data_IF_925788046948
#
_entry.id   IF_925788046948
#
_cell.length_a   1.000
_cell.length_b   1.000
_cell.length_c   1.000
_cell.angle_alpha   90.00
_cell.angle_beta   90.00
_cell.angle_gamma   90.00
#
_symmetry.space_group_name_H-M   'P 1'
#
loop_
_entity.id
_entity.type
_entity.pdbx_description
1 polymer ?
#
# COMPACT_ATOMS: atom_id res chain seq x y z
N UNK A 1 71.05 77.37 40.91
CA UNK A 1 71.52 78.44 40.00
C UNK A 1 72.52 77.71 38.68
N UNK A 2 72.03 77.53 37.29
CA UNK A 2 72.80 77.32 36.58
C UNK A 2 73.21 78.37 35.91
N UNK A 3 75.31 78.41 35.73
CA UNK A 3 75.80 79.17 35.69
C UNK A 3 75.29 79.75 34.28
N UNK A 4 75.71 81.19 33.96
CA UNK A 4 75.76 81.54 32.52
C UNK A 4 76.47 81.35 31.39
N UNK A 5 77.62 81.51 32.34
CA UNK A 5 78.84 80.69 31.26
C UNK A 5 79.10 79.54 30.86
N UNK A 6 78.93 78.90 31.80
CA UNK A 6 78.36 77.38 31.54
C UNK A 6 77.36 77.15 30.39
N UNK A 7 76.49 77.48 29.94
CA UNK A 7 75.49 77.71 29.00
C UNK A 7 75.76 78.56 27.83
N UNK A 8 76.67 79.51 27.71
CA UNK A 8 76.89 80.33 26.93
C UNK A 8 78.01 79.15 25.95
N UNK A 9 79.14 78.26 26.91
CA UNK A 9 80.47 77.43 26.38
C UNK A 9 79.82 76.24 25.95
N UNK A 10 78.99 75.79 26.27
CA UNK A 10 78.25 74.80 25.77
C UNK A 10 76.86 74.78 24.99
N UNK A 11 76.37 75.69 24.61
CA UNK A 11 75.26 76.12 23.70
C UNK A 11 74.93 75.05 22.66
N UNK A 12 75.95 75.27 21.54
CA UNK A 12 76.01 74.03 20.74
C UNK A 12 75.72 72.49 21.03
N UNK A 13 76.38 72.10 21.83
CA UNK A 13 75.88 70.81 22.65
C UNK A 13 74.52 70.83 22.90
N UNK A 14 73.83 71.85 23.62
CA UNK A 14 72.55 71.58 24.24
C UNK A 14 71.64 71.68 23.20
N UNK A 15 71.88 72.15 21.92
CA UNK A 15 70.89 72.46 20.92
C UNK A 15 70.47 70.54 20.00
N UNK A 16 72.13 70.11 20.24
CA UNK A 16 72.35 68.83 19.50
C UNK A 16 71.87 67.62 20.23
N UNK A 17 71.65 67.79 21.86
CA UNK A 17 71.29 67.25 22.59
C UNK A 17 69.57 67.43 21.85
N UNK A 18 68.97 68.59 22.33
CA UNK A 18 67.61 68.55 21.96
C UNK A 18 66.87 68.49 21.12
N UNK A 19 67.98 68.13 19.59
CA UNK A 19 67.23 67.88 18.57
C UNK A 19 67.23 66.27 18.67
N UNK A 20 68.66 65.85 19.03
CA UNK A 20 68.63 64.49 19.21
C UNK A 20 67.16 63.49 19.74
N UNK A 21 66.69 64.00 21.35
CA UNK A 21 65.78 63.95 21.52
C UNK A 21 64.49 64.19 21.18
N UNK A 22 64.28 64.98 20.69
CA UNK A 22 63.03 65.56 20.18
C UNK A 22 62.94 64.55 18.82
N UNK A 23 63.95 64.36 17.97
CA UNK A 23 63.71 63.10 17.25
C UNK A 23 63.79 61.64 17.44
N UNK A 24 64.47 61.53 18.76
CA UNK A 24 63.69 59.74 19.55
C UNK A 24 62.51 60.11 19.85
N UNK A 25 62.23 61.18 20.03
CA UNK A 25 60.83 61.11 21.03
C UNK A 25 59.60 60.94 19.69
N UNK A 26 59.82 61.92 18.82
CA UNK A 26 59.20 61.43 17.37
C UNK A 26 59.25 60.61 16.58
N UNK A 27 60.07 59.38 16.80
CA UNK A 27 60.12 58.34 16.27
C UNK A 27 59.74 57.45 16.81
N UNK A 28 59.64 57.25 18.47
CA UNK A 28 59.00 56.21 19.05
C UNK A 28 57.73 56.44 19.13
N UNK A 29 57.25 58.22 19.17
CA UNK A 29 55.87 57.98 18.50
C UNK A 29 55.57 57.65 17.25
N UNK A 30 55.86 58.00 16.51
CA UNK A 30 55.26 57.10 15.18
C UNK A 30 55.45 55.58 15.28
N UNK A 31 56.59 54.92 15.74
CA UNK A 31 56.28 53.67 15.83
C UNK A 31 55.23 52.99 16.91
N UNK A 32 55.04 54.00 18.02
CA UNK A 32 53.73 53.41 18.93
C UNK A 32 52.44 53.52 17.94
N UNK A 33 52.35 54.77 17.08
CA UNK A 33 51.19 54.95 15.94
C UNK A 33 50.98 53.55 15.39
N UNK A 34 52.03 53.52 14.65
CA UNK A 34 52.22 52.04 13.64
C UNK A 34 51.81 51.00 14.32
N UNK A 35 52.60 50.38 15.27
CA UNK A 35 51.95 49.60 16.29
C UNK A 35 50.13 49.18 16.46
N UNK A 36 49.45 50.30 17.08
CA UNK A 36 48.11 50.64 17.25
C UNK A 36 47.60 50.27 16.40
N UNK A 37 47.96 50.87 14.72
CA UNK A 37 47.55 50.72 13.63
C UNK A 37 47.39 49.30 13.26
N UNK A 38 48.52 48.83 13.42
CA UNK A 38 48.88 47.19 12.71
C UNK A 38 48.02 46.55 14.23
N UNK A 39 48.01 46.60 15.40
CA UNK A 39 47.32 45.58 16.05
C UNK A 39 45.30 45.91 15.89
N UNK A 40 45.36 47.31 15.51
CA UNK A 40 43.46 47.51 15.38
C UNK A 40 43.07 47.06 13.62
N UNK A 41 43.95 46.79 13.15
CA UNK A 41 43.72 46.21 11.67
C UNK A 41 43.67 44.82 11.74
N UNK A 42 44.55 44.12 12.64
CA UNK A 42 44.48 42.41 13.06
C UNK A 42 43.19 42.35 14.05
N UNK A 43 42.68 42.72 14.97
CA UNK A 43 41.62 43.05 15.82
C UNK A 43 40.13 43.59 14.69
N UNK A 44 40.35 44.24 13.70
CA UNK A 44 38.35 44.41 13.05
C UNK A 44 38.98 43.23 12.06
N UNK A 45 40.12 42.41 11.31
CA UNK A 45 40.37 41.26 10.81
C UNK A 45 39.70 40.28 11.33
N UNK A 46 39.95 39.86 12.81
CA UNK A 46 39.63 38.63 13.58
C UNK A 46 37.86 38.87 13.75
N UNK A 47 37.54 40.28 13.96
CA UNK A 47 36.20 40.38 14.30
C UNK A 47 35.76 40.16 12.72
N UNK A 48 35.97 40.45 11.77
CA UNK A 48 35.32 40.34 10.70
C UNK A 48 35.02 38.74 10.46
N UNK A 49 36.41 37.83 10.42
CA UNK A 49 36.08 36.51 10.30
C UNK A 49 35.60 35.97 11.46
N UNK A 50 35.42 36.26 12.48
CA UNK A 50 34.02 36.00 13.38
C UNK A 50 32.61 36.17 12.98
N UNK A 51 32.80 37.57 12.53
CA UNK A 51 30.97 37.37 11.82
C UNK A 51 30.92 36.83 10.56
N UNK A 52 31.84 36.50 10.04
CA UNK A 52 30.97 35.23 9.01
C UNK A 52 30.77 33.88 9.53
N UNK A 53 31.88 33.95 10.15
CA UNK A 53 31.54 32.57 11.14
C UNK A 53 30.34 32.63 11.75
N UNK A 54 29.96 33.60 12.56
CA UNK A 54 28.69 33.39 13.21
C UNK A 54 27.01 33.48 12.47
N UNK A 55 27.46 34.04 11.09
CA UNK A 55 26.45 34.52 10.05
C UNK A 55 26.22 32.96 9.67
N UNK A 56 27.45 32.19 9.27
CA UNK A 56 27.73 30.64 8.62
C UNK A 56 26.83 29.88 9.43
N UNK A 57 27.17 30.56 10.29
CA UNK A 57 26.87 29.00 11.71
C UNK A 57 25.15 29.22 11.68
N UNK A 58 24.78 30.57 11.95
CA UNK A 58 23.13 30.72 12.08
C UNK A 58 22.54 30.26 10.75
N UNK A 59 22.87 30.36 9.44
CA UNK A 59 22.12 29.81 8.25
C UNK A 59 22.74 28.55 8.09
N UNK A 60 23.30 27.72 8.83
CA UNK A 60 23.79 26.24 8.67
C UNK A 60 22.31 25.98 9.67
N UNK A 61 22.25 26.37 10.68
CA UNK A 61 21.45 26.06 12.51
C UNK A 61 19.92 26.12 11.79
N UNK A 62 19.66 27.55 10.72
CA UNK A 62 18.43 27.13 10.32
C UNK A 62 18.12 25.81 9.10
N UNK A 63 19.03 25.67 8.04
CA UNK A 63 18.87 24.60 7.80
C UNK A 63 19.12 23.40 8.22
N UNK A 64 19.40 23.13 9.27
CA UNK A 64 19.04 21.72 9.79
C UNK A 64 17.94 21.24 10.91
N UNK A 65 17.64 22.91 11.09
CA UNK A 65 16.41 23.30 11.83
C UNK A 65 14.96 22.54 10.50
N UNK A 66 15.34 23.11 9.77
CA UNK A 66 14.54 22.62 8.44
C UNK A 66 14.40 20.99 7.76
N UNK A 67 15.28 20.84 7.69
CA UNK A 67 15.68 19.54 7.16
C UNK A 67 15.23 18.55 8.62
N UNK A 68 15.33 18.63 9.79
CA UNK A 68 14.68 17.93 11.26
C UNK A 68 13.40 17.99 10.63
N UNK A 69 12.77 19.19 10.65
CA UNK A 69 10.97 19.12 10.59
C UNK A 69 10.37 18.82 9.14
N UNK A 70 11.25 18.82 8.01
CA UNK A 70 10.72 17.98 6.72
C UNK A 70 11.13 16.40 6.85
N UNK A 71 11.95 15.62 7.61
CA UNK A 71 12.13 14.67 8.09
C UNK A 71 10.83 13.99 9.13
N UNK A 72 10.54 14.75 9.72
CA UNK A 72 9.40 14.30 10.82
C UNK A 72 8.05 14.73 10.14
N UNK A 73 8.09 15.35 9.09
CA UNK A 73 6.90 15.52 8.14
C UNK A 73 6.87 14.31 7.36
N UNK A 74 7.93 13.74 6.85
CA UNK A 74 8.51 13.00 5.60
C UNK A 74 7.72 11.67 6.63
N UNK A 75 8.60 11.42 8.19
CA UNK A 75 7.98 10.04 8.77
C UNK A 75 6.76 9.78 9.00
N UNK A 76 6.05 11.01 9.51
CA UNK A 76 4.47 11.00 10.02
C UNK A 76 3.74 10.23 8.40
N UNK A 77 4.19 10.94 7.30
CA UNK A 77 3.81 10.32 5.87
C UNK A 77 3.87 9.04 5.71
N UNK A 78 5.06 8.60 6.21
CA UNK A 78 5.30 6.82 6.07
C UNK A 78 4.52 6.33 6.80
N UNK A 79 4.11 7.13 8.83
CA UNK A 79 3.64 5.65 9.27
C UNK A 79 2.25 5.62 8.72
N UNK A 80 1.49 7.01 8.38
CA UNK A 80 0.11 7.54 7.96
C UNK A 80 -0.16 5.73 6.65
N UNK A 81 1.11 5.92 5.81
CA UNK A 81 0.88 5.31 4.70
C UNK A 81 1.12 3.32 5.32
N UNK A 82 1.96 3.51 5.98
CA UNK A 82 1.98 1.94 6.50
C UNK A 82 0.81 1.72 7.20
N UNK A 83 0.09 2.13 7.76
CA UNK A 83 -1.42 2.09 8.33
C UNK A 83 -2.35 1.92 7.45
N UNK A 84 -2.24 2.75 6.68
CA UNK A 84 -3.11 2.65 5.29
C UNK A 84 -3.38 0.96 4.57
N UNK A 85 -2.12 0.88 4.64
CA UNK A 85 -1.55 0.06 3.72
C UNK A 85 -1.92 -1.47 4.41
N UNK A 86 -1.79 -1.74 6.29
CA UNK A 86 -2.48 -2.52 6.91
C UNK A 86 -3.53 -2.77 6.91
N UNK A 87 -4.35 -1.74 6.99
CA UNK A 87 -6.03 -1.52 6.57
C UNK A 87 -6.41 -2.37 5.11
N UNK A 88 -5.62 -2.08 4.53
CA UNK A 88 -5.90 -2.45 2.68
C UNK A 88 -5.41 -4.02 3.21
N UNK A 89 -4.39 -4.58 3.36
CA UNK A 89 -4.21 -5.92 3.79
C UNK A 89 -5.43 -6.33 4.42
N UNK A 90 -6.24 -5.94 5.41
CA UNK A 90 -6.99 -6.73 6.16
C UNK A 90 -8.55 -6.45 5.65
N UNK A 91 -8.50 -6.02 4.67
CA UNK A 91 -9.71 -5.77 3.87
C UNK A 91 -10.10 -6.87 2.97
N UNK A 92 -8.34 -6.95 2.09
CA UNK A 92 -8.06 -7.99 1.07
C UNK A 92 -8.22 -9.28 2.00
N UNK A 93 -7.58 -9.42 3.05
CA UNK A 93 -8.39 -10.80 4.00
C UNK A 93 -9.46 -11.21 4.52
N UNK A 94 -10.52 -10.32 4.36
CA UNK A 94 -11.63 -9.97 5.11
C UNK A 94 -12.73 -10.45 3.84
N UNK A 95 -12.31 -9.85 2.47
CA UNK A 95 -12.87 -10.02 1.22
C UNK A 95 -12.95 -11.45 0.80
N UNK A 96 -11.42 -12.44 0.54
CA UNK A 96 -11.31 -13.55 0.47
C UNK A 96 -11.97 -14.69 1.34
N UNK A 97 -12.19 -14.50 2.55
CA UNK A 97 -13.03 -15.34 3.68
C UNK A 97 -14.32 -15.14 2.91
N UNK A 98 -14.93 -14.03 2.87
CA UNK A 98 -16.12 -13.50 2.09
C UNK A 98 -16.78 -14.30 1.00
N UNK A 99 -15.24 -14.55 0.15
CA UNK A 99 -15.54 -15.18 -1.40
C UNK A 99 -15.63 -16.83 -0.80
N UNK A 100 -14.74 -17.22 -0.10
CA UNK A 100 -14.22 -18.47 -0.09
C UNK A 100 -15.67 -19.29 0.80
N UNK A 101 -16.70 -18.20 1.57
CA UNK A 101 -17.92 -18.13 1.92
C UNK A 101 -18.36 -18.55 1.32
N UNK A 102 -18.81 -17.61 0.30
CA UNK A 102 -19.62 -17.89 -0.77
C UNK A 102 -19.68 -18.82 -1.81
N UNK A 103 -18.48 -19.36 -1.93
CA UNK A 103 -18.15 -20.73 -3.23
C UNK A 103 -19.11 -21.41 -3.09
N UNK A 104 -19.82 -22.23 -1.53
CA UNK A 104 -20.42 -23.33 -1.45
C UNK A 104 -22.24 -22.79 -1.93
N UNK A 105 -22.23 -21.75 -1.57
CA UNK A 105 -23.62 -20.81 -2.39
C UNK A 105 -23.64 -20.57 -3.52
N UNK A 106 -22.94 -20.16 -4.99
CA UNK A 106 -22.61 -20.60 -5.88
C UNK A 106 -22.24 -21.56 -6.64
N UNK A 107 -22.17 -22.55 -5.97
CA UNK A 107 -21.81 -23.91 -6.04
C UNK A 107 -23.39 -24.63 -6.25
N UNK A 108 -24.39 -24.13 -5.42
CA UNK A 108 -25.42 -24.78 -5.41
C UNK A 108 -26.26 -23.95 -5.76
N UNK A 109 -26.36 -22.46 -6.73
CA UNK A 109 -26.85 -22.21 -7.56
C UNK A 109 -26.77 -22.47 -8.79
N UNK A 110 -25.52 -22.83 -9.14
CA UNK A 110 -25.80 -23.43 -10.16
C UNK A 110 -26.20 -25.22 -10.61
N UNK A 111 -26.16 -25.95 -9.34
CA UNK A 111 -26.71 -26.92 -9.68
C UNK A 111 -28.60 -26.63 -9.63
N UNK A 112 -28.89 -25.82 -9.16
CA UNK A 112 -30.18 -25.46 -9.54
C UNK A 112 -30.82 -24.73 -10.00
N UNK A 113 -29.58 -24.20 -10.98
CA UNK A 113 -29.82 -24.33 -12.56
C UNK A 113 -30.25 -25.07 -13.48
N UNK A 114 -28.90 -26.02 -13.13
CA UNK A 114 -29.34 -27.32 -13.79
C UNK A 114 -30.25 -28.14 -13.79
N UNK A 115 -30.90 -28.13 -12.49
CA UNK A 115 -31.98 -29.38 -12.13
C UNK A 115 -33.31 -28.40 -12.81
N UNK A 116 -33.22 -26.92 -12.32
CA UNK A 116 -34.50 -26.86 -12.91
C UNK A 116 -34.75 -26.61 -15.00
N UNK A 117 -33.45 -26.82 -15.65
CA UNK A 117 -33.05 -27.48 -16.82
C UNK A 117 -33.79 -28.40 -17.16
N UNK A 118 -33.22 -29.75 -16.28
CA UNK A 118 -33.76 -31.29 -16.52
C UNK A 118 -34.98 -31.10 -15.88
N UNK A 119 -35.76 -30.18 -15.48
CA UNK A 119 -37.46 -30.51 -15.31
C UNK A 119 -37.91 -29.93 -16.16
N UNK A 120 -37.40 -29.03 -16.77
CA UNK A 120 -37.95 -28.36 -17.94
C UNK A 120 -37.96 -29.57 -18.79
N UNK A 121 -36.52 -29.84 -19.39
CA UNK A 121 -36.80 -31.47 -20.60
C UNK A 121 -37.62 -32.47 -20.06
N UNK A 122 -37.85 -32.80 -18.86
CA UNK A 122 -38.66 -33.69 -18.02
C UNK A 122 -39.96 -33.15 -18.50
N UNK A 123 -40.20 -32.28 -18.71
CA UNK A 123 -41.84 -31.69 -18.91
C UNK A 123 -41.76 -31.50 -20.59
N UNK A 124 -40.67 -31.37 -21.23
CA UNK A 124 -41.08 -30.91 -22.77
C UNK A 124 -41.30 -32.83 -23.44
N UNK A 125 -40.93 -33.83 -22.10
CA UNK A 125 -41.24 -35.16 -23.06
C UNK A 125 -42.69 -35.48 -23.01
N UNK A 126 -43.16 -35.04 -22.14
CA UNK A 126 -44.65 -35.07 -21.98
C UNK A 126 -45.26 -36.25 -22.02
N UNK A 127 -44.51 -37.20 -21.19
CA UNK A 127 -44.94 -38.85 -21.02
C UNK A 127 -44.92 -38.43 -19.43
N UNK A 128 -45.94 -39.75 -18.64
CA UNK A 128 -46.62 -40.22 -17.65
C UNK A 128 -45.56 -41.37 -17.33
N UNK A 129 -45.10 -41.49 -16.52
CA UNK A 129 -44.03 -42.49 -15.95
C UNK A 129 -44.91 -43.70 -15.20
N UNK A 130 -46.02 -43.28 -14.78
CA UNK A 130 -47.15 -44.69 -13.92
C UNK A 130 -47.31 -45.42 -14.86
N UNK A 131 -47.22 -45.00 -16.10
CA UNK A 131 -47.53 -46.19 -17.38
C UNK A 131 -46.49 -46.13 -18.29
N UNK A 132 -46.19 -47.31 -18.40
CA UNK A 132 -45.51 -48.26 -19.39
C UNK A 132 -46.64 -47.91 -20.58
N UNK A 133 -45.97 -47.19 -22.17
CA UNK A 133 -46.58 -47.08 -22.71
C UNK A 133 -46.51 -48.80 -23.69
N UNK A 134 -47.23 -48.90 -24.69
CA UNK A 134 -47.69 -49.81 -24.98
C UNK A 134 -46.03 -50.76 -26.41
N UNK A 135 -45.97 -51.49 -25.78
CA UNK A 135 -44.71 -51.95 -26.98
C UNK A 135 -44.55 -51.35 -28.63
N UNK A 136 -45.34 -51.42 -28.88
CA UNK A 136 -45.67 -51.09 -30.51
C UNK A 136 -45.43 -49.33 -30.81
N UNK A 137 -45.03 -48.82 -30.04
CA UNK A 137 -45.04 -47.48 -29.99
C UNK A 137 -43.86 -47.01 -29.79
N UNK A 138 -42.70 -47.29 -30.67
CA UNK A 138 -41.08 -47.09 -30.25
C UNK A 138 -41.05 -46.01 -29.95
N UNK A 139 -41.67 -44.62 -30.11
CA UNK A 139 -41.12 -43.31 -30.06
C UNK A 139 -41.55 -42.90 -28.31
N UNK A 140 -42.71 -43.14 -28.18
CA UNK A 140 -43.47 -43.52 -26.41
C UNK A 140 -42.54 -44.19 -25.84
N UNK A 141 -42.14 -45.29 -25.88
CA UNK A 141 -41.09 -46.26 -25.35
C UNK A 141 -39.84 -45.18 -25.06
N UNK A 142 -39.35 -44.44 -26.02
CA UNK A 142 -37.70 -44.04 -26.03
C UNK A 142 -38.15 -42.79 -25.57
N UNK A 143 -39.23 -42.29 -25.20
CA UNK A 143 -39.16 -40.68 -24.85
C UNK A 143 -39.78 -41.28 -23.09
N UNK A 144 -40.42 -42.47 -23.02
CA UNK A 144 -40.61 -42.70 -21.32
C UNK A 144 -39.47 -42.94 -20.94
N UNK A 145 -39.02 -43.83 -21.58
CA UNK A 145 -37.31 -44.66 -21.33
C UNK A 145 -36.54 -43.04 -20.93
N UNK A 146 -36.38 -41.99 -21.51
CA UNK A 146 -35.78 -41.12 -21.43
C UNK A 146 -36.18 -39.98 -20.16
N UNK A 147 -37.22 -39.65 -20.17
CA UNK A 147 -38.04 -39.04 -18.72
C UNK A 147 -37.44 -39.38 -17.41
N UNK A 148 -37.96 -41.13 -17.63
CA UNK A 148 -37.20 -41.84 -16.44
C UNK A 148 -35.87 -41.74 -15.93
N UNK A 149 -35.11 -41.62 -17.19
CA UNK A 149 -33.75 -41.63 -16.71
C UNK A 149 -33.03 -39.70 -16.36
N UNK A 150 -33.60 -39.08 -16.69
CA UNK A 150 -33.55 -37.55 -16.71
C UNK A 150 -34.52 -37.60 -15.18
N UNK A 151 -35.59 -37.79 -14.96
CA UNK A 151 -36.07 -37.93 -13.50
C UNK A 151 -34.67 -38.29 -11.89
N UNK A 152 -34.32 -39.69 -12.90
CA UNK A 152 -33.31 -40.39 -11.69
C UNK A 152 -32.23 -39.54 -12.01
N UNK A 153 -31.48 -38.77 -12.96
CA UNK A 153 -30.56 -37.65 -12.44
C UNK A 153 -31.14 -36.20 -12.02
N UNK A 154 -32.04 -35.89 -11.85
CA UNK A 154 -32.64 -34.78 -11.15
C UNK A 154 -32.31 -35.16 -9.66
N UNK A 155 -33.20 -36.58 -9.33
CA UNK A 155 -32.67 -37.11 -7.55
C UNK A 155 -31.52 -37.09 -7.53
N UNK A 156 -30.42 -37.95 -8.44
CA UNK A 156 -29.01 -38.22 -7.86
C UNK A 156 -28.13 -36.69 -8.10
N UNK A 157 -28.75 -35.66 -9.06
CA UNK A 157 -27.81 -34.11 -8.87
C UNK A 157 -28.25 -33.77 -7.05
N UNK A 158 -29.37 -33.39 -6.98
CA UNK A 158 -29.92 -32.87 -5.84
C UNK A 158 -29.88 -33.47 -4.35
N UNK A 159 -29.58 -35.16 -4.42
CA UNK A 159 -28.70 -35.34 -3.48
C UNK A 159 -27.16 -35.47 -2.80
N UNK A 160 -26.78 -35.38 -4.10
CA UNK A 160 -25.14 -34.72 -4.17
C UNK A 160 -24.72 -33.55 -3.50
N UNK A 161 -25.78 -32.41 -3.97
CA UNK A 161 -26.17 -30.74 -3.76
C UNK A 161 -26.98 -31.38 -2.68
N UNK A 162 -27.07 -31.89 -1.41
CA UNK A 162 -27.59 -31.79 0.25
C UNK A 162 -28.97 -31.16 -0.69
N UNK A 163 -29.89 -30.75 -1.61
CA UNK A 163 -30.51 -29.83 -1.30
C UNK A 163 -32.19 -31.07 -2.38
N UNK A 164 -31.96 -32.06 -2.11
CA UNK A 164 -33.07 -33.04 -2.06
C UNK A 164 -34.23 -33.08 -2.05
N UNK A 165 -34.52 -32.15 -0.65
CA UNK A 165 -35.68 -32.20 -0.06
C UNK A 165 -36.64 -30.74 -0.10
N UNK A 166 -35.88 -29.77 -1.23
CA UNK A 166 -36.46 -28.58 -2.23
C UNK A 166 -37.11 -29.24 -3.49
N UNK A 167 -36.59 -30.62 -4.06
CA UNK A 167 -36.80 -30.97 -5.48
C UNK A 167 -37.67 -32.29 -5.21
N UNK A 168 -37.49 -32.52 -3.86
CA UNK A 168 -38.46 -33.81 -3.56
C UNK A 168 -39.88 -34.38 -4.14
N UNK A 169 -40.65 -32.86 -3.58
CA UNK A 169 -41.90 -32.91 -4.07
C UNK A 169 -42.18 -33.25 -5.78
N UNK A 170 -41.30 -32.72 -6.57
CA UNK A 170 -41.17 -32.46 -8.31
C UNK A 170 -40.86 -34.49 -8.59
N UNK A 171 -39.79 -35.08 -7.38
CA UNK A 171 -39.06 -36.35 -7.91
C UNK A 171 -41.00 -37.45 -7.44
N UNK A 172 -41.03 -37.09 -6.40
CA UNK A 172 -42.26 -38.07 -5.41
C UNK A 172 -43.20 -38.04 -6.36
N UNK A 173 -43.67 -36.78 -6.93
CA UNK A 173 -44.96 -36.81 -7.94
C UNK A 173 -44.61 -37.55 -9.38
N UNK A 174 -43.46 -37.70 -9.97
CA UNK A 174 -43.43 -38.41 -11.04
C UNK A 174 -42.31 -39.32 -11.06
N UNK A 175 -42.36 -40.03 -9.73
CA UNK A 175 -42.19 -41.08 -9.43
C UNK A 175 -43.33 -42.57 -9.70
N UNK A 176 -42.84 -43.24 -10.51
CA UNK A 176 -44.20 -44.49 -10.25
C UNK A 176 -44.75 -45.01 -9.00
N UNK A 177 -45.23 -45.15 -8.45
CA UNK A 177 -45.32 -45.72 -7.02
C UNK A 177 -45.82 -47.63 -7.62
N UNK A 178 -45.95 -47.94 -8.61
CA UNK A 178 -46.38 -49.39 -9.06
C UNK A 178 -45.10 -49.93 -10.15
N UNK A 179 -44.52 -50.79 -9.64
CA UNK A 179 -43.80 -51.15 -11.08
C UNK A 179 -44.55 -52.54 -11.64
N UNK A 180 -45.34 -51.69 -12.60
CA UNK A 180 -45.76 -53.21 -13.75
C UNK A 180 -44.78 -53.67 -14.77
N UNK A 181 -45.01 -55.22 -14.15
CA UNK A 181 -43.62 -55.57 -14.54
C UNK A 181 -43.43 -56.57 -15.99
N UNK A 182 -44.24 -55.29 -16.75
CA UNK A 182 -44.32 -56.09 -18.47
C UNK A 182 -43.42 -55.92 -19.38
N UNK A 183 -42.15 -56.23 -19.20
CA UNK A 183 -41.05 -56.02 -20.29
C UNK A 183 -41.64 -56.34 -21.92
N UNK A 184 -41.53 -55.43 -22.46
CA UNK A 184 -42.03 -55.82 -24.23
C UNK A 184 -40.59 -56.60 -24.24
N UNK A 185 -41.27 -58.02 -24.68
CA UNK A 185 -40.49 -59.58 -25.03
C UNK A 185 -40.41 -58.91 -26.65
N UNK A 186 -38.48 -58.85 -26.44
CA UNK A 186 -37.89 -59.30 -27.50
C UNK A 186 -38.85 -59.83 -28.78
N UNK A 187 -39.40 -59.49 -30.75
CA UNK A 187 -39.62 -60.11 -31.28
C UNK A 187 -38.35 -61.80 -31.52
N UNK A 188 -39.20 -62.93 -31.21
CA UNK A 188 -38.20 -64.25 -31.99
C UNK A 188 -37.47 -64.00 -33.14
N UNK A 189 -36.44 -63.92 -32.99
CA UNK A 189 -35.43 -63.70 -34.18
C UNK A 189 -35.87 -65.10 -35.25
N UNK A 190 -36.13 -64.52 -36.66
CA UNK A 190 -36.37 -65.48 -37.15
C UNK A 190 -35.19 -66.30 -37.70
N UNK A 191 -35.13 -67.59 -37.49
CA UNK A 191 -33.96 -68.29 -38.02
C UNK A 191 -34.01 -68.53 -39.36
#
# INVERSE_FOLDING_TARGET
>A
MIDREFIKNNAKTFIIVVVALSGWTLYNYQQKLQFEDYRNEQLNQIRERELVLVKQTSITDFREQQLAAREEGVNQQIQRLTERERLLDQRAEGIELSVKSLDPEVRINKVRDELSALMSKFSDLGVNLSYLPPCNDVDMLKRHFQAKAILNEIGSRAQAAKIYEEYRPFISMNTPTLVSSERCQSPPLPR
#
